data_IF_065534761921
#
_entry.id   IF_065534761921
#
_cell.length_a   1.000
_cell.length_b   1.000
_cell.length_c   1.000
_cell.angle_alpha   90.00
_cell.angle_beta   90.00
_cell.angle_gamma   90.00
#
_symmetry.space_group_name_H-M   'P 1'
#
loop_
_entity.id
_entity.type
_entity.pdbx_description
1 polymer ?
#
# COMPACT_ATOMS: atom_id res chain seq x y z
N UNK A 1 5.06 7.69 -25.03
CA UNK A 1 4.26 8.45 -24.55
C UNK A 1 3.34 7.38 -23.43
N UNK A 2 3.28 6.27 -22.90
CA UNK A 2 2.43 5.42 -22.12
C UNK A 2 3.83 5.65 -21.32
N UNK A 3 4.32 5.70 -20.63
CA UNK A 3 5.79 6.12 -19.52
C UNK A 3 4.87 7.69 -18.66
N UNK A 4 4.92 8.51 -19.75
CA UNK A 4 4.78 9.70 -19.56
C UNK A 4 3.15 10.14 -19.03
N UNK A 5 2.41 9.39 -19.56
CA UNK A 5 0.89 9.24 -18.98
C UNK A 5 1.08 8.45 -17.42
N UNK A 6 1.87 7.32 -17.11
CA UNK A 6 1.90 6.86 -15.94
C UNK A 6 2.65 7.65 -15.19
N UNK A 7 3.57 8.25 -15.63
CA UNK A 7 4.28 9.26 -14.74
C UNK A 7 3.06 10.41 -13.83
N UNK A 8 2.71 11.00 -14.66
CA UNK A 8 1.67 12.13 -14.65
C UNK A 8 0.43 11.53 -13.77
N UNK A 9 0.16 10.37 -13.91
CA UNK A 9 -1.32 9.82 -13.04
C UNK A 9 -0.94 9.96 -10.91
N UNK A 10 0.73 9.78 -10.81
CA UNK A 10 1.32 9.92 -9.92
C UNK A 10 1.99 11.31 -9.27
N UNK A 11 1.63 12.25 -10.30
CA UNK A 11 2.27 13.81 -9.91
C UNK A 11 1.58 14.24 -9.57
N UNK A 12 1.47 15.54 -8.96
CA UNK A 12 0.14 16.81 -8.96
C UNK A 12 0.88 18.12 -9.21
N UNK A 13 1.03 18.52 -10.54
CA UNK A 13 1.59 19.51 -11.18
C UNK A 13 1.01 21.06 -10.47
N UNK A 14 -0.16 20.46 -10.83
CA UNK A 14 -1.55 22.03 -9.75
C UNK A 14 -0.81 22.07 -8.72
N UNK A 15 -0.56 21.25 -7.91
CA UNK A 15 0.05 21.67 -6.31
C UNK A 15 1.43 21.86 -6.52
N UNK A 16 2.29 22.28 -7.49
CA UNK A 16 4.27 22.02 -7.72
C UNK A 16 4.40 21.38 -7.38
N UNK A 17 4.03 19.92 -7.23
CA UNK A 17 4.46 17.92 -6.88
C UNK A 17 4.99 18.22 -8.50
N UNK A 18 6.81 18.37 -8.81
CA UNK A 18 7.27 17.40 -9.85
C UNK A 18 7.49 15.81 -9.85
N UNK A 19 7.56 15.39 -10.65
CA UNK A 19 8.59 13.76 -10.26
C UNK A 19 9.79 13.77 -9.45
N UNK A 20 9.87 12.31 -8.41
CA UNK A 20 9.96 12.06 -7.25
C UNK A 20 11.57 11.88 -7.93
N UNK A 21 12.74 12.50 -8.10
CA UNK A 21 14.57 12.68 -8.16
C UNK A 21 14.85 10.89 -7.78
N UNK A 22 15.30 10.00 -8.10
CA UNK A 22 16.07 8.88 -7.29
C UNK A 22 17.02 9.41 -7.71
N UNK A 23 17.58 9.00 -6.25
CA UNK A 23 18.84 9.32 -5.64
C UNK A 23 19.51 8.73 -5.13
N UNK A 24 20.82 8.17 -4.79
CA UNK A 24 22.03 7.30 -3.99
C UNK A 24 22.19 7.57 -2.63
N UNK A 25 21.66 9.56 -2.52
CA UNK A 25 21.85 9.58 -1.08
C UNK A 25 20.44 9.68 0.02
N UNK A 26 19.60 8.62 -0.58
CA UNK A 26 18.53 8.26 0.74
C UNK A 26 18.59 7.31 1.33
N UNK A 27 17.17 7.27 1.88
CA UNK A 27 17.08 6.18 2.84
C UNK A 27 17.44 4.83 2.28
N UNK A 28 17.39 4.47 1.32
CA UNK A 28 17.60 3.46 0.52
C UNK A 28 18.80 3.54 -0.87
N UNK A 29 19.70 2.76 -0.82
CA UNK A 29 20.52 2.99 -2.07
C UNK A 29 19.88 2.33 -3.12
N UNK A 30 20.49 2.16 -4.49
CA UNK A 30 19.86 1.53 -6.14
C UNK A 30 20.17 0.54 -5.51
N UNK A 31 20.75 -0.18 -4.60
CA UNK A 31 21.43 -1.83 -4.59
C UNK A 31 20.10 -3.03 -3.71
N UNK A 32 18.79 -1.74 -3.02
CA UNK A 32 18.33 -2.12 -1.98
C UNK A 32 17.10 -2.81 -2.52
N UNK A 33 16.79 -3.96 -1.75
CA UNK A 33 15.02 -5.00 -2.08
C UNK A 33 14.21 -4.16 -2.61
N UNK A 34 13.92 -3.01 -1.11
CA UNK A 34 13.27 -1.42 -1.52
C UNK A 34 13.07 -1.41 -2.70
N UNK A 35 14.24 -0.53 -3.52
CA UNK A 35 14.25 -0.02 -4.98
C UNK A 35 13.38 -1.10 -5.74
N UNK A 36 13.84 -2.40 -5.29
CA UNK A 36 13.65 -3.38 -6.40
C UNK A 36 11.67 -3.55 -6.25
N UNK A 37 11.61 -3.88 -5.22
CA UNK A 37 10.00 -3.98 -5.21
C UNK A 37 9.25 -2.89 -5.43
N UNK A 38 9.83 -1.71 -5.02
CA UNK A 38 9.00 -0.53 -5.29
C UNK A 38 9.17 0.12 -6.63
N UNK A 39 9.95 -0.65 -7.34
CA UNK A 39 10.55 0.05 -8.96
C UNK A 39 9.19 -0.66 -9.82
N UNK A 40 8.63 -1.31 -9.62
CA UNK A 40 7.48 -1.79 -10.17
C UNK A 40 5.91 -1.04 -10.32
N UNK A 41 5.57 -0.47 -11.23
CA UNK A 41 3.62 0.52 -11.11
C UNK A 41 3.20 -0.55 -10.63
N UNK A 42 3.13 -1.54 -11.34
CA UNK A 42 1.49 -2.62 -11.64
C UNK A 42 1.60 -3.54 -9.67
N UNK A 43 2.57 -3.36 -9.79
CA UNK A 43 2.93 -4.51 -8.85
C UNK A 43 2.54 -3.70 -7.46
N UNK A 44 3.11 -2.22 -7.26
CA UNK A 44 2.65 -1.34 -6.02
C UNK A 44 1.45 -1.09 -6.11
N UNK A 45 0.53 -0.81 -6.87
CA UNK A 45 -0.82 -0.45 -7.13
C UNK A 45 -1.57 -1.81 -6.60
N UNK A 46 -1.46 -2.88 -7.22
CA UNK A 46 -1.67 -4.15 -6.64
C UNK A 46 -1.60 -4.42 -5.46
N UNK A 47 -0.34 -4.14 -4.72
CA UNK A 47 0.17 -4.38 -3.03
C UNK A 47 -0.82 -2.94 -2.62
N UNK A 48 -0.79 -2.28 -3.38
CA UNK A 48 -1.43 -0.87 -2.34
C UNK A 48 -2.60 -0.90 -2.20
N UNK A 49 -3.36 -1.59 -3.07
CA UNK A 49 -5.05 -1.55 -3.17
C UNK A 49 -5.01 -2.94 -1.84
N UNK A 50 -4.82 -3.84 -1.65
CA UNK A 50 -4.44 -5.50 -1.14
C UNK A 50 -4.02 -4.26 0.30
N UNK A 51 -2.68 -3.74 0.39
CA UNK A 51 -3.27 -2.89 2.04
C UNK A 51 -3.94 -2.54 2.48
N UNK A 52 -4.43 -1.18 1.72
CA UNK A 52 -5.27 -0.67 1.75
C UNK A 52 -6.79 -1.55 2.57
N UNK A 53 -7.21 -2.57 1.82
CA UNK A 53 -8.31 -3.15 2.15
C UNK A 53 -7.77 -4.14 3.75
N UNK A 54 -6.56 -4.85 3.62
CA UNK A 54 -6.22 -4.89 5.17
C UNK A 54 -6.05 -4.33 6.28
N UNK A 55 -5.54 -2.83 6.18
CA UNK A 55 -5.22 -1.80 7.10
C UNK A 55 -7.00 -1.82 7.38
N UNK A 56 -7.84 -1.25 6.83
CA UNK A 56 -9.01 -1.12 7.00
C UNK A 56 -10.45 -2.50 8.02
N UNK A 57 -9.59 -3.13 8.23
CA UNK A 57 -10.43 -4.26 9.05
C UNK A 57 -9.83 -3.96 10.55
N UNK A 58 -8.70 -3.24 10.73
CA UNK A 58 -8.50 -2.44 12.05
C UNK A 58 -9.54 -1.21 12.56
N UNK A 59 -10.49 -1.40 13.14
CA UNK A 59 -11.16 -0.70 13.60
C UNK A 59 -10.65 1.08 13.95
N UNK A 60 -9.72 1.15 14.48
CA UNK A 60 -8.94 2.36 14.72
C UNK A 60 -8.28 2.71 13.57
N UNK A 61 -8.23 2.22 12.95
CA UNK A 61 -7.52 2.54 11.58
C UNK A 61 -8.40 3.28 10.74
N UNK A 62 -9.52 2.63 10.75
CA UNK A 62 -10.54 2.85 10.09
C UNK A 62 -11.35 3.86 10.42
N UNK A 63 -11.42 4.18 11.73
CA UNK A 63 -11.71 5.59 12.01
C UNK A 63 -11.15 6.59 11.67
N UNK A 64 -9.56 6.25 12.16
CA UNK A 64 -8.55 7.56 11.42
C UNK A 64 -8.91 8.20 10.15
N UNK A 65 -9.22 7.12 9.18
CA UNK A 65 -9.76 6.97 8.08
C UNK A 65 -10.74 7.93 7.70
N UNK A 66 -12.12 7.90 8.61
CA UNK A 66 -13.81 8.00 8.20
C UNK A 66 -13.40 9.47 9.06
N UNK A 67 -13.12 9.58 9.81
CA UNK A 67 -12.90 10.59 10.67
C UNK A 67 -12.24 11.67 10.01
N UNK A 68 -10.97 11.46 9.57
CA UNK A 68 -9.95 12.77 9.10
C UNK A 68 -10.04 12.59 8.35
N UNK A 69 -10.37 12.24 6.85
CA UNK A 69 -9.80 12.04 5.33
C UNK A 69 -11.12 12.14 4.45
N UNK A 70 -10.84 13.06 3.81
CA UNK A 70 -11.75 13.65 2.59
C UNK A 70 -11.98 12.16 1.28
N UNK A 71 -11.69 10.87 2.04
CA UNK A 71 -11.66 9.88 0.72
C UNK A 71 -13.24 9.70 0.41
N UNK A 72 -14.22 9.75 0.80
CA UNK A 72 -15.30 9.89 0.00
C UNK A 72 -15.47 10.71 -1.41
N UNK A 73 -14.79 11.87 -1.19
CA UNK A 73 -14.93 12.73 -2.31
C UNK A 73 -13.80 13.02 -2.91
N UNK A 74 -12.52 11.92 -2.48
CA UNK A 74 -11.18 12.15 -3.18
C UNK A 74 -10.17 10.89 -2.97
N UNK A 75 -10.83 10.14 -3.36
CA UNK A 75 -10.18 8.45 -3.14
C UNK A 75 -9.12 8.57 -3.76
N UNK A 76 -8.83 9.14 -4.84
CA UNK A 76 -7.98 8.71 -5.92
C UNK A 76 -6.89 9.82 -5.31
N UNK A 77 -6.87 11.06 -5.12
CA UNK A 77 -5.88 12.24 -4.91
C UNK A 77 -5.46 11.20 -3.40
N UNK A 78 -6.36 10.63 -2.73
CA UNK A 78 -5.83 9.99 -1.03
C UNK A 78 -4.79 9.00 -1.59
N UNK A 79 -5.12 7.84 -2.81
CA UNK A 79 -4.08 6.97 -3.17
C UNK A 79 -2.72 7.27 -4.06
N UNK A 80 -3.11 8.39 -4.78
CA UNK A 80 -1.64 9.36 -5.12
C UNK A 80 -1.05 9.89 -4.23
N UNK A 81 -1.64 10.47 -2.46
CA UNK A 81 -0.87 11.26 -1.92
C UNK A 81 0.02 9.94 -1.00
N UNK A 82 -0.43 8.58 -0.90
CA UNK A 82 0.22 7.82 -0.53
C UNK A 82 1.24 7.38 -0.60
N UNK A 83 1.10 6.84 -2.55
CA UNK A 83 2.10 6.43 -3.21
C UNK A 83 3.31 7.57 -3.36
N UNK A 84 2.84 9.31 -3.42
CA UNK A 84 4.14 10.12 -3.54
C UNK A 84 4.87 9.62 -2.14
N UNK A 85 4.18 9.64 -0.75
CA UNK A 85 5.08 9.27 0.28
C UNK A 85 6.17 7.92 -0.01
N UNK A 86 5.25 6.97 -0.66
CA UNK A 86 6.19 5.55 -0.61
C UNK A 86 7.43 6.04 -1.54
N UNK A 87 7.19 7.15 -2.74
CA UNK A 87 8.01 7.12 -3.21
C UNK A 87 9.24 8.17 -2.93
N UNK A 88 8.76 8.87 -2.18
CA UNK A 88 9.70 10.11 -1.43
C UNK A 88 10.69 9.27 -0.64
N UNK A 89 9.67 8.46 0.22
CA UNK A 89 10.88 7.33 1.15
C UNK A 89 11.52 6.66 0.75
N UNK A 90 11.58 5.69 -0.89
CA UNK A 90 12.16 5.20 -1.25
C UNK A 90 13.42 5.50 -2.13
N UNK A 91 13.19 6.81 -3.09
CA UNK A 91 14.06 7.19 -4.11
C UNK A 91 14.80 8.66 -3.68
N UNK A 92 14.35 9.42 -3.10
CA UNK A 92 14.58 10.40 -3.06
C UNK A 92 15.86 10.99 -2.02
N UNK A 93 16.43 12.37 -1.68
CA UNK A 93 17.25 12.29 -0.49
C UNK A 93 17.03 12.12 0.47
N UNK A 94 17.91 11.40 1.43
CA UNK A 94 17.55 11.36 3.08
C UNK A 94 16.55 12.52 3.37
N UNK A 95 17.31 13.58 3.49
CA UNK A 95 16.61 15.09 3.75
C UNK A 95 15.01 15.20 3.25
N UNK A 96 14.50 14.89 1.89
CA UNK A 96 13.49 14.75 1.64
C UNK A 96 12.87 13.63 1.73
N UNK A 97 13.06 12.80 2.17
CA UNK A 97 12.54 11.67 3.23
C UNK A 97 12.12 11.99 4.61
N UNK A 98 12.88 12.71 5.57
CA UNK A 98 12.96 12.49 6.58
C UNK A 98 11.33 14.10 6.57
N UNK A 99 11.98 15.01 5.89
CA UNK A 99 11.28 15.80 5.58
C UNK A 99 9.64 15.42 4.97
N UNK A 100 9.42 14.83 4.39
CA UNK A 100 7.79 13.92 4.43
C UNK A 100 7.42 13.24 5.35
N UNK A 101 8.51 12.59 5.99
CA UNK A 101 8.02 11.41 7.27
C UNK A 101 7.97 12.40 8.24
N UNK A 102 8.32 13.53 8.81
CA UNK A 102 7.75 14.63 9.50
C UNK A 102 6.76 15.32 9.36
N UNK A 103 6.39 15.27 8.28
CA UNK A 103 4.78 16.21 8.02
C UNK A 103 4.18 14.93 8.30
N UNK A 104 3.77 13.96 7.57
CA UNK A 104 2.72 12.71 7.92
C UNK A 104 3.10 12.50 9.39
N UNK A 105 3.77 12.62 10.89
CA UNK A 105 4.07 12.48 11.84
C UNK A 105 3.03 13.71 12.23
N UNK A 106 3.18 15.03 11.60
CA UNK A 106 2.21 16.42 12.46
C UNK A 106 1.30 15.98 11.76
N UNK A 107 0.75 15.40 10.75
CA UNK A 107 -0.59 14.91 10.34
C UNK A 107 -1.81 14.19 11.16
N UNK A 108 -0.27 12.96 12.28
CA UNK A 108 -0.77 12.08 13.02
C UNK A 108 -1.23 12.63 14.44
N UNK A 109 -0.85 13.52 14.58
CA UNK A 109 -0.54 14.31 15.97
C UNK A 109 -1.95 15.01 15.75
N UNK A 110 -2.62 15.12 14.84
CA UNK A 110 -4.14 15.67 14.99
C UNK A 110 -5.16 14.56 14.65
N UNK A 111 -4.80 13.29 14.25
CA UNK A 111 -5.37 12.34 14.52
C UNK A 111 -6.02 11.66 15.44
N UNK A 112 -7.24 12.33 16.02
CA UNK A 112 -7.48 11.60 17.59
C UNK A 112 -8.87 11.47 17.05
N UNK A 113 -9.27 10.26 18.25
CA UNK A 113 -10.91 10.46 18.19
C UNK A 113 -10.99 8.77 19.40
N UNK A 114 -12.72 8.80 19.38
CA UNK A 114 -13.42 7.69 20.17
C UNK A 114 -14.26 6.79 19.36
N UNK A 115 -14.09 5.30 18.86
CA UNK A 115 -14.64 4.48 18.86
C UNK A 115 -15.85 4.36 19.34
N UNK A 116 -16.78 3.71 18.66
CA UNK A 116 -18.24 3.50 18.90
C UNK A 116 -18.23 2.74 20.05
N UNK A 117 -17.15 2.25 20.18
CA UNK A 117 -16.85 1.45 21.40
C UNK A 117 -16.94 2.08 23.27
N UNK A 118 -16.30 3.30 22.95
CA UNK A 118 -16.06 4.39 23.61
C UNK A 118 -14.22 4.39 23.92
N UNK A 119 -13.61 3.42 23.03
CA UNK A 119 -12.13 3.24 23.07
C UNK A 119 -11.91 4.40 22.62
N UNK A 120 -10.86 5.26 23.05
CA UNK A 120 -9.95 6.46 22.68
C UNK A 120 -9.14 5.79 21.19
N UNK A 121 -8.60 6.42 20.33
CA UNK A 121 -7.39 6.30 19.42
C UNK A 121 -6.98 7.43 18.92
N UNK A 122 -5.35 7.17 18.88
CA UNK A 122 -4.97 8.09 18.10
C UNK A 122 -3.79 7.38 17.01
N UNK A 123 -3.50 8.30 16.12
CA UNK A 123 -2.65 7.96 14.47
C UNK A 123 -1.20 7.88 15.33
N UNK A 124 -0.94 8.13 16.24
CA UNK A 124 0.26 8.05 16.94
C UNK A 124 0.74 6.64 17.29
N UNK A 125 -0.37 5.83 17.85
CA UNK A 125 -0.35 4.80 18.83
C UNK A 125 0.97 4.03 17.57
N UNK A 126 1.69 3.61 18.27
CA UNK A 126 3.14 2.65 17.84
C UNK A 126 2.31 1.15 17.14
N UNK A 127 1.45 0.59 18.08
CA UNK A 127 0.55 -0.47 17.80
C UNK A 127 -0.03 -0.30 15.97
N UNK A 128 -0.58 0.88 15.57
CA UNK A 128 -1.15 1.11 14.48
C UNK A 128 -0.47 1.51 13.90
N UNK A 129 0.42 2.19 14.11
CA UNK A 129 1.80 2.85 13.01
C UNK A 129 2.32 1.02 12.39
N UNK A 130 2.79 0.43 13.27
CA UNK A 130 3.13 -1.32 12.94
C UNK A 130 2.53 -1.96 12.25
N UNK A 131 0.86 -1.67 12.19
CA UNK A 131 -0.39 -2.47 11.57
C UNK A 131 -0.19 -1.74 10.08
N UNK A 132 -0.16 -0.62 10.24
CA UNK A 132 -0.05 -0.43 8.80
C UNK A 132 0.83 -0.61 8.03
N UNK A 133 2.45 -0.30 8.31
CA UNK A 133 3.21 -0.80 8.32
C UNK A 133 3.53 -1.80 7.56
N UNK A 134 3.18 -3.26 8.46
CA UNK A 134 3.41 -4.24 8.58
C UNK A 134 2.67 -4.81 6.77
N UNK A 135 1.44 -4.70 7.09
CA UNK A 135 -0.37 -4.96 6.14
C UNK A 135 0.45 -4.02 4.64
N UNK A 136 0.95 -2.75 4.86
CA UNK A 136 1.71 -2.08 3.23
C UNK A 136 3.08 -2.70 2.70
N UNK A 137 3.85 -3.27 3.83
CA UNK A 137 4.92 -3.63 3.14
C UNK A 137 5.09 -5.60 3.16
N UNK A 138 4.22 -6.23 3.51
CA UNK A 138 3.49 -7.81 3.19
C UNK A 138 3.08 -7.47 1.62
N UNK A 139 1.64 -6.34 1.90
CA UNK A 139 1.14 -6.93 0.17
C UNK A 139 2.06 -6.13 -0.75
N UNK A 140 3.30 -5.09 -0.48
CA UNK A 140 3.99 -4.99 -1.71
C UNK A 140 4.84 -6.64 -2.63
N UNK A 141 5.18 -6.78 -1.43
CA UNK A 141 6.37 -8.02 -1.47
C UNK A 141 5.64 -8.84 -1.77
N UNK A 142 4.28 -8.95 -1.39
CA UNK A 142 3.57 -10.74 -1.98
C UNK A 142 2.95 -10.40 -3.43
N UNK A 143 2.81 -9.36 -3.82
CA UNK A 143 2.15 -8.17 -5.29
C UNK A 143 3.73 -8.64 -6.47
N UNK A 144 4.57 -7.97 -5.90
CA UNK A 144 6.15 -8.52 -6.50
C UNK A 144 6.96 -9.79 -6.63
N UNK A 145 6.36 -10.72 -5.34
CA UNK A 145 6.50 -11.76 -5.59
C UNK A 145 5.78 -12.31 -6.73
N UNK A 146 4.40 -12.20 -6.85
CA UNK A 146 3.69 -12.98 -7.48
C UNK A 146 3.53 -12.32 -9.10
N UNK A 147 3.69 -11.52 -9.32
CA UNK A 147 3.94 -10.52 -10.81
C UNK A 147 5.29 -9.99 -11.19
N UNK A 148 6.09 -9.90 -10.58
CA UNK A 148 7.80 -9.35 -10.47
C UNK A 148 8.86 -10.38 -10.51
N UNK A 149 9.18 -11.36 -9.45
CA UNK A 149 10.11 -12.33 -8.88
C UNK A 149 9.17 -13.27 -8.55
N UNK A 150 8.60 -14.77 -8.78
CA UNK A 150 8.14 -15.79 -8.29
C UNK A 150 9.35 -16.43 -7.49
N UNK A 151 10.57 -16.23 -8.01
CA UNK A 151 11.47 -16.51 -6.76
C UNK A 151 12.45 -15.84 -6.30
N UNK A 152 12.25 -14.97 -5.84
CA UNK A 152 12.72 -14.34 -4.79
C UNK A 152 13.23 -15.18 -3.59
N UNK A 153 14.71 -14.84 -3.10
CA UNK A 153 15.26 -15.52 -2.41
C UNK A 153 14.36 -15.46 -1.25
N UNK A 154 14.75 -15.86 -0.06
CA UNK A 154 13.75 -16.01 1.67
C UNK A 154 14.89 -14.77 2.17
N UNK A 155 16.38 -14.93 1.90
CA UNK A 155 17.56 -14.06 2.25
C UNK A 155 16.73 -12.01 1.36
N UNK A 156 16.09 -12.19 0.46
CA UNK A 156 15.86 -11.05 -0.34
C UNK A 156 14.47 -10.29 0.10
N UNK A 157 13.62 -11.32 1.20
CA UNK A 157 12.16 -11.24 1.37
C UNK A 157 12.66 -10.39 3.02
N UNK A 158 13.60 -10.75 3.91
CA UNK A 158 14.10 -10.53 5.28
C UNK A 158 14.37 -9.39 4.80
N UNK A 159 15.37 -9.12 3.90
CA UNK A 159 16.44 -8.07 3.82
C UNK A 159 15.46 -6.81 3.59
N UNK A 160 14.11 -6.92 2.52
CA UNK A 160 13.05 -6.56 2.16
C UNK A 160 12.26 -5.44 3.64
N UNK A 161 12.02 -6.39 4.54
CA UNK A 161 11.05 -6.29 5.79
C UNK A 161 12.26 -5.26 6.64
N UNK A 162 13.70 -5.53 6.59
CA UNK A 162 14.51 -4.91 7.43
C UNK A 162 14.83 -3.61 7.07
N UNK A 163 15.15 -3.30 5.90
CA UNK A 163 14.75 -2.26 4.87
C UNK A 163 13.91 -1.27 5.20
N UNK A 164 12.63 -1.59 5.41
CA UNK A 164 11.89 -0.63 5.11
C UNK A 164 11.20 -0.82 6.13
N UNK A 165 11.59 -1.40 7.67
CA UNK A 165 10.99 -1.10 8.78
C UNK A 165 11.78 0.30 9.31
N UNK A 166 13.02 1.37 8.49
CA UNK A 166 13.32 2.08 8.88
C UNK A 166 12.48 3.47 8.81
N UNK A 167 11.30 3.17 7.85
CA UNK A 167 10.29 4.49 7.46
C UNK A 167 9.25 4.44 8.87
N UNK A 168 9.07 3.10 9.15
CA UNK A 168 8.05 2.89 10.30
C UNK A 168 8.52 3.54 11.84
N UNK A 169 9.94 2.98 12.27
CA UNK A 169 10.53 3.83 12.91
C UNK A 169 10.57 5.36 13.36
N UNK A 170 11.30 5.61 11.88
CA UNK A 170 11.28 7.01 11.84
C UNK A 170 9.73 7.75 11.79
N UNK A 171 8.19 7.01 11.73
CA UNK A 171 7.12 6.91 11.78
C UNK A 171 6.82 7.61 13.49
N UNK A 172 7.56 6.54 14.11
CA UNK A 172 7.21 6.19 15.97
C UNK A 172 6.89 4.82 16.14
N UNK A 173 6.67 4.46 15.10
CA UNK A 173 6.32 2.34 15.57
C UNK A 173 7.52 1.70 15.98
N UNK A 174 7.34 0.84 16.75
CA UNK A 174 8.04 0.27 17.69
C UNK A 174 8.56 -0.94 17.97
N UNK A 175 7.60 -1.77 17.67
CA UNK A 175 7.72 -3.11 17.30
C UNK A 175 7.79 -3.84 16.00
N UNK A 176 8.54 -3.83 15.24
CA UNK A 176 8.55 -3.76 13.94
C UNK A 176 8.92 -4.97 13.35
N UNK A 177 8.47 -5.90 12.51
CA UNK A 177 8.87 -7.23 12.26
C UNK A 177 9.70 -7.22 11.21
N UNK A 178 10.80 -7.47 11.32
CA UNK A 178 12.07 -7.85 10.33
C UNK A 178 12.67 -8.30 9.14
N UNK A 179 11.97 -9.49 9.58
CA UNK A 179 11.56 -10.86 8.94
C UNK A 179 10.23 -10.70 8.06
N UNK A 180 10.00 -12.02 7.06
CA UNK A 180 9.02 -12.53 6.45
C UNK A 180 8.01 -13.44 7.47
N UNK A 181 8.90 -14.05 8.67
CA UNK A 181 8.27 -15.11 9.04
C UNK A 181 7.89 -14.49 10.75
N UNK A 182 8.30 -13.45 11.14
CA UNK A 182 8.29 -12.57 11.62
C UNK A 182 6.65 -11.48 11.87
N UNK A 183 6.63 -11.10 9.92
CA UNK A 183 5.69 -10.43 9.36
C UNK A 183 4.15 -11.20 9.27
N UNK A 184 4.33 -12.22 9.65
CA UNK A 184 3.00 -13.23 9.30
C UNK A 184 2.63 -13.64 10.29
N UNK A 185 4.06 -13.90 11.36
CA UNK A 185 3.43 -14.42 12.79
C UNK A 185 2.56 -13.02 13.52
N UNK A 186 2.91 -11.60 13.35
CA UNK A 186 2.63 -10.18 13.65
C UNK A 186 0.99 -9.95 12.82
N UNK A 187 0.97 -10.82 11.74
CA UNK A 187 -0.89 -10.88 10.70
C UNK A 187 -1.16 -11.75 12.23
N UNK A 188 -1.03 -12.33 12.18
CA UNK A 188 -2.09 -13.56 12.92
C UNK A 188 -2.37 -13.35 14.05
N UNK A 189 -1.37 -12.77 15.20
CA UNK A 189 -1.51 -12.30 16.40
C UNK A 189 -2.35 -11.18 16.40
N UNK A 190 -2.74 -9.92 15.23
CA UNK A 190 -3.38 -9.02 15.11
C UNK A 190 -4.66 -9.76 14.68
N UNK A 191 -5.34 -10.56 14.07
CA UNK A 191 -6.65 -11.15 13.70
C UNK A 191 -7.59 -10.74 14.69
N UNK A 192 -7.41 -11.45 16.11
CA UNK A 192 -8.73 -11.20 16.85
C UNK A 192 -8.93 -9.88 17.36
N UNK A 193 -8.16 -8.62 17.24
CA UNK A 193 -8.38 -7.19 17.24
C UNK A 193 -9.10 -6.66 15.70
N UNK A 194 -9.35 -7.31 14.73
CA UNK A 194 -9.95 -7.04 13.56
C UNK A 194 -11.62 -7.08 13.35
N UNK A 195 -12.00 -6.20 13.37
CA UNK A 195 -13.48 -6.66 12.43
C UNK A 195 -14.14 -6.09 10.88
N UNK A 196 -14.94 -6.29 10.58
CA UNK A 196 -15.55 -5.74 9.51
C UNK A 196 -17.15 -5.09 9.53
N UNK A 197 -17.25 -3.81 9.77
CA UNK A 197 -18.40 -3.05 10.04
C UNK A 197 -18.92 -3.03 8.56
N UNK A 198 -20.18 -2.24 8.58
CA UNK A 198 -20.84 -1.53 7.16
C UNK A 198 -20.02 -0.51 6.46
N UNK A 199 -18.99 0.66 7.88
CA UNK A 199 -17.64 1.54 7.10
C UNK A 199 -16.82 0.97 6.24
N UNK A 200 -16.02 -0.69 7.04
CA UNK A 200 -15.35 -1.37 6.16
C UNK A 200 -15.71 -1.41 4.98
N UNK A 201 -16.81 -2.55 4.85
CA UNK A 201 -17.63 -2.36 3.59
C UNK A 201 -17.94 -1.11 2.44
N UNK A 202 -17.94 -0.06 3.29
CA UNK A 202 -18.30 1.19 2.56
C UNK A 202 -16.68 1.69 1.74
N UNK A 203 -15.88 1.33 2.58
CA UNK A 203 -14.56 1.87 2.04
C UNK A 203 -13.88 1.27 1.46
N UNK A 204 -14.29 -0.15 1.08
CA UNK A 204 -13.71 -1.51 0.56
C UNK A 204 -14.49 -1.54 -1.22
N UNK A 205 -16.15 -0.78 -0.90
CA UNK A 205 -16.84 -0.54 -2.19
C UNK A 205 -15.95 0.37 -2.93
N UNK A 206 -15.49 1.58 -2.39
CA UNK A 206 -15.24 2.79 -2.93
C UNK A 206 -13.53 2.53 -3.34
N UNK A 207 -13.06 2.11 -3.09
CA UNK A 207 -11.72 1.60 -2.72
C UNK A 207 -11.55 0.77 -4.55
N UNK A 208 -12.60 -0.54 -4.30
CA UNK A 208 -13.13 -1.11 -5.61
C UNK A 208 -13.82 -0.54 -6.58
N UNK A 209 -14.36 0.31 -6.45
CA UNK A 209 -15.15 0.84 -7.63
C UNK A 209 -14.57 1.10 -8.67
N UNK A 210 -15.08 0.07 -9.86
CA UNK A 210 -15.10 0.31 -11.28
C UNK A 210 -15.19 1.54 -11.88
N UNK A 211 -14.94 2.48 -12.49
CA UNK A 211 -14.85 3.03 -13.69
C UNK A 211 -15.36 1.93 -14.49
N UNK A 212 -16.54 2.79 -14.98
CA UNK A 212 -17.39 2.45 -16.18
C UNK A 212 -16.77 1.36 -17.41
N UNK A 213 -17.65 0.52 -18.25
CA UNK A 213 -16.69 -0.57 -18.86
C UNK A 213 -16.72 0.59 -20.25
N UNK A 214 -15.09 1.16 -20.08
CA UNK A 214 -14.10 1.63 -21.38
C UNK A 214 -13.01 0.78 -21.36
N UNK A 215 -12.33 0.50 -22.42
CA UNK A 215 -11.36 0.50 -22.07
C UNK A 215 -10.24 0.66 -21.70
N UNK A 216 -10.03 2.08 -21.56
CA UNK A 216 -9.44 2.34 -20.70
C UNK A 216 -9.06 2.61 -18.42
N UNK A 217 -10.89 1.40 -18.67
CA UNK A 217 -10.72 1.03 -17.34
C UNK A 217 -10.41 -0.14 -16.64
N UNK A 218 -10.33 -1.45 -18.12
CA UNK A 218 -9.31 -2.34 -18.01
C UNK A 218 -8.04 -2.62 -17.16
N UNK A 219 -7.04 -2.00 -17.74
CA UNK A 219 -6.04 -1.53 -16.34
C UNK A 219 -6.61 -1.89 -14.84
N UNK A 220 -7.18 -0.86 -14.53
CA UNK A 220 -8.10 -0.97 -13.12
C UNK A 220 -8.55 -1.78 -12.68
N UNK A 221 -9.38 -2.62 -13.14
CA UNK A 221 -10.02 -3.47 -13.38
C UNK A 221 -9.20 -4.83 -13.24
N UNK A 222 -8.17 -5.03 -13.55
CA UNK A 222 -7.44 -6.09 -13.63
C UNK A 222 -6.56 -6.15 -12.20
N UNK A 223 -6.14 -4.77 -11.80
CA UNK A 223 -5.41 -4.60 -10.55
C UNK A 223 -6.60 -4.80 -9.51
N UNK A 224 -7.44 -3.91 -9.74
CA UNK A 224 -8.72 -4.38 -8.27
C UNK A 224 -8.77 -5.67 -8.53
N UNK A 225 -9.03 -6.74 -9.63
CA UNK A 225 -9.37 -7.81 -8.90
C UNK A 225 -8.15 -8.78 -8.60
N UNK A 226 -6.70 -8.75 -8.89
CA UNK A 226 -5.17 -8.98 -8.90
C UNK A 226 -5.19 -8.76 -7.61
N UNK A 227 -6.18 -7.29 -6.73
CA UNK A 227 -5.80 -7.02 -4.66
C UNK A 227 -6.18 -8.24 -4.49
N UNK A 228 -7.62 -8.31 -4.75
CA UNK A 228 -8.59 -9.03 -3.99
C UNK A 228 -8.17 -10.63 -3.99
N UNK A 229 -7.38 -10.83 -5.18
CA UNK A 229 -7.03 -12.40 -5.43
C UNK A 229 -5.99 -12.72 -4.47
N UNK A 230 -4.81 -11.31 -4.22
CA UNK A 230 -3.69 -11.37 -3.02
C UNK A 230 -3.84 -11.19 -2.02
N UNK A 231 -5.01 -10.94 -1.26
CA UNK A 231 -5.71 -10.83 -0.02
C UNK A 231 -5.83 -12.46 0.58
N UNK A 232 -5.43 -12.29 1.87
CA UNK A 232 -5.48 -13.64 2.39
C UNK A 232 -7.12 -14.10 2.78
N UNK A 233 -7.44 -15.52 3.00
CA UNK A 233 -8.31 -16.08 2.42
C UNK A 233 -9.53 -15.64 4.14
N UNK A 234 -8.97 -15.16 4.77
CA UNK A 234 -9.82 -14.60 5.85
C UNK A 234 -10.26 -13.04 5.64
N UNK A 235 -9.18 -12.97 5.71
CA UNK A 235 -9.57 -11.19 5.06
C UNK A 235 -10.61 -10.56 3.96
N UNK A 236 -10.31 -11.37 3.00
CA UNK A 236 -11.73 -11.78 1.69
C UNK A 236 -12.89 -11.99 2.44
N UNK A 237 -13.39 -12.94 3.29
CA UNK A 237 -14.45 -13.45 3.86
C UNK A 237 -14.73 -12.20 4.96
N UNK A 238 -13.87 -11.76 6.01
CA UNK A 238 -14.36 -10.13 6.10
C UNK A 238 -15.07 -9.31 5.76
N UNK A 239 -14.27 -9.24 4.30
CA UNK A 239 -15.13 -8.00 3.29
C UNK A 239 -16.19 -8.51 3.14
N UNK A 240 -17.09 -9.40 2.94
CA UNK A 240 -17.66 -10.48 1.67
C UNK A 240 -17.18 -10.58 0.55
N UNK A 241 -15.75 -10.48 0.49
CA UNK A 241 -15.08 -10.19 -1.25
C UNK A 241 -14.96 -11.93 -1.51
N UNK A 242 -15.36 -11.95 -2.87
CA UNK A 242 -15.12 -13.23 -3.63
C UNK A 242 -13.61 -13.15 -4.61
N UNK A 243 -12.82 -14.18 -4.55
CA UNK A 243 -11.43 -14.10 -5.13
C UNK A 243 -12.34 -14.43 -6.89
N UNK A 244 -11.42 -14.21 -7.96
CA UNK A 244 -11.66 -14.07 -9.23
C UNK A 244 -12.37 -15.99 -9.58
N UNK A 245 -12.12 -16.79 -8.72
CA UNK A 245 -12.56 -18.23 -9.00
C UNK A 245 -12.08 -18.56 -10.43
N UNK A 246 -12.50 -19.29 -11.78
CA UNK A 246 -12.25 -19.33 -12.97
C UNK A 246 -11.68 -18.39 -13.52
N UNK A 247 -11.95 -16.93 -13.42
CA UNK A 247 -11.27 -16.01 -13.96
C UNK A 247 -10.16 -15.84 -13.36
N UNK A 248 -9.56 -16.67 -12.56
CA UNK A 248 -8.58 -16.27 -11.51
C UNK A 248 -6.89 -16.28 -12.46
N UNK A 249 -7.03 -17.57 -13.49
CA UNK A 249 -6.20 -17.66 -14.42
C UNK A 249 -5.99 -16.35 -15.59
N UNK A 250 -6.98 -15.69 -16.04
CA UNK A 250 -6.84 -14.58 -16.79
C UNK A 250 -6.60 -13.47 -15.89
N UNK A 251 -6.77 -13.06 -14.78
CA UNK A 251 -5.98 -12.16 -14.00
C UNK A 251 -5.29 -12.00 -13.69
N UNK A 252 -4.60 -13.01 -13.47
CA UNK A 252 -3.02 -13.61 -13.34
C UNK A 252 -2.51 -13.23 -14.08
N UNK A 253 -2.64 -13.61 -15.39
CA UNK A 253 -2.03 -13.40 -16.85
C UNK A 253 -1.84 -11.80 -17.40
N UNK A 254 -2.93 -11.50 -17.48
CA UNK A 254 -3.65 -10.18 -17.51
C UNK A 254 -2.74 -8.92 -17.00
N UNK A 255 -2.57 -9.49 -15.60
CA UNK A 255 -1.69 -8.16 -14.72
C UNK A 255 -0.44 -8.38 -14.69
N UNK A 256 0.10 -9.91 -15.27
CA UNK A 256 1.33 -9.97 -15.26
C UNK A 256 1.67 -9.77 -16.84
N UNK A 257 1.25 -9.69 -17.86
CA UNK A 257 1.49 -8.66 -19.44
C UNK A 257 1.78 -7.27 -18.99
N UNK A 258 0.62 -7.07 -18.41
CA UNK A 258 0.59 -5.42 -17.78
C UNK A 258 2.04 -5.01 -17.26
N UNK A 259 2.30 -5.45 -16.60
CA UNK A 259 3.61 -5.63 -15.99
C UNK A 259 4.51 -5.44 -16.24
N UNK A 260 5.01 -6.57 -17.49
CA UNK A 260 6.47 -6.57 -18.51
C UNK A 260 6.00 -5.90 -19.77
N UNK A 261 4.92 -5.16 -19.98
CA UNK A 261 4.79 -4.04 -21.01
C UNK A 261 4.86 -2.67 -20.18
N UNK A 262 4.67 -2.58 -18.76
CA UNK A 262 4.94 -1.06 -18.30
C UNK A 262 6.30 -1.07 -17.58
N UNK A 263 7.04 -2.61 -17.37
CA UNK A 263 8.59 -2.31 -17.24
C UNK A 263 9.11 -2.27 -18.76
N UNK A 264 8.91 -2.84 -19.84
CA UNK A 264 9.82 -2.46 -20.75
C UNK A 264 9.86 -1.06 -21.64
N UNK A 265 8.15 -0.52 -21.52
CA UNK A 265 7.75 1.08 -21.45
C UNK A 265 9.00 1.99 -20.42
N UNK A 266 9.18 1.48 -19.37
CA UNK A 266 10.20 2.40 -18.31
C UNK A 266 11.52 2.18 -18.51
N UNK A 267 12.18 1.41 -19.33
CA UNK A 267 13.39 1.41 -19.71
C UNK A 267 14.04 2.33 -19.96
#
# INVERSE_FOLDING_TARGET
MLAGRVRAAFNDPQNGEGPVERRSDGLFGPNSVAWRVHGDVTTMMVGGVTALLLQMLHPAVLAGVWDHSNFRADMHGRLKRTARFIALTTYSSRVDAEAAIARVRGIHERVTGTLPSGTPYTARDPALLTWVHVTETLSFLDAWRRYGEPAMSLADQDRYFAETAVVAWLLGATSVPTTRADTLAYIEEMRPQLCADARTREVAALVLKQPGATPEALPLELIQRAAVDLLPRWARRMHGLSASGVMRPIVANGTLAMARTLRWAFR
#
